data_IF_225397817916
#
_entry.id   IF_225397817916
#
_cell.length_a   1.000
_cell.length_b   1.000
_cell.length_c   1.000
_cell.angle_alpha   90.00
_cell.angle_beta   90.00
_cell.angle_gamma   90.00
#
_symmetry.space_group_name_H-M   'P 1'
#
loop_
_entity.id
_entity.type
_entity.pdbx_description
1 polymer ?
#
# COMPACT_ATOMS: atom_id res chain seq x y z
N UNK A 1 -6.74 6.57 -24.66
CA UNK A 1 -6.28 5.94 -23.46
C UNK A 1 -6.93 6.38 -21.84
N UNK A 2 -6.96 5.56 -21.42
CA UNK A 2 -8.02 6.10 -20.27
C UNK A 2 -5.86 6.39 -19.09
N UNK A 3 -6.45 7.54 -18.84
CA UNK A 3 -5.32 7.60 -17.39
C UNK A 3 -5.80 7.51 -16.02
N UNK A 4 -5.12 7.19 -15.99
CA UNK A 4 -5.23 6.49 -14.04
C UNK A 4 -4.32 7.09 -13.04
N UNK A 5 -4.81 7.87 -12.02
CA UNK A 5 -4.13 7.97 -10.82
C UNK A 5 -4.17 6.44 -9.69
N UNK A 6 -3.08 6.17 -9.45
CA UNK A 6 -2.95 5.43 -8.34
C UNK A 6 -2.92 6.11 -6.93
N UNK A 7 -3.00 5.54 -5.24
CA UNK A 7 -3.47 5.72 -4.63
C UNK A 7 -3.48 5.06 -3.47
N UNK A 8 -2.10 5.14 -2.78
CA UNK A 8 -1.89 3.76 -1.96
C UNK A 8 -1.69 4.02 -1.12
N UNK A 9 -2.32 3.41 0.47
CA UNK A 9 -3.13 4.04 2.12
C UNK A 9 -2.37 2.89 2.54
N UNK A 10 -1.95 3.02 3.81
CA UNK A 10 -1.75 2.26 5.06
C UNK A 10 -3.40 1.72 5.51
N UNK A 11 -3.43 0.62 5.47
CA UNK A 11 -5.00 0.34 5.50
C UNK A 11 -5.32 -0.13 6.98
N UNK A 12 -4.44 -0.89 7.18
CA UNK A 12 -4.42 -1.50 8.78
C UNK A 12 -3.06 -2.31 9.27
N UNK A 13 -2.48 -2.25 10.13
CA UNK A 13 -1.80 -3.01 10.88
C UNK A 13 -1.31 -2.91 12.19
N UNK A 14 -0.25 -3.16 12.43
CA UNK A 14 0.32 -2.75 14.05
C UNK A 14 1.88 -2.49 14.05
N UNK A 15 1.43 -0.76 14.02
CA UNK A 15 2.96 0.20 13.86
C UNK A 15 3.88 -0.18 14.98
N UNK A 16 5.14 0.52 14.74
CA UNK A 16 6.26 0.48 16.05
C UNK A 16 5.93 1.37 16.61
N UNK A 17 6.36 1.90 17.55
CA UNK A 17 6.72 3.17 18.15
C UNK A 17 8.10 3.81 17.71
N UNK A 18 7.71 5.31 17.57
CA UNK A 18 9.26 5.95 17.64
C UNK A 18 9.68 6.32 18.44
N UNK A 19 11.10 6.14 19.12
CA UNK A 19 11.76 6.86 19.94
C UNK A 19 11.65 8.09 19.94
N UNK A 20 11.65 8.80 21.37
CA UNK A 20 10.97 9.59 21.73
C UNK A 20 12.46 10.51 22.09
N UNK A 21 13.51 9.68 22.06
CA UNK A 21 15.10 10.08 22.05
C UNK A 21 16.14 10.53 21.32
N UNK A 22 15.47 10.74 20.10
CA UNK A 22 16.02 11.07 18.50
C UNK A 22 17.02 9.83 17.97
N UNK A 23 17.06 8.91 18.53
CA UNK A 23 18.16 7.75 18.00
C UNK A 23 17.54 7.30 16.70
N UNK A 24 17.74 6.88 15.33
CA UNK A 24 17.73 6.48 14.69
C UNK A 24 17.93 5.62 14.13
N UNK A 25 17.16 3.98 13.98
CA UNK A 25 17.92 2.52 14.22
C UNK A 25 18.51 2.32 12.68
N UNK A 26 19.44 1.53 13.04
CA UNK A 26 19.85 1.03 12.08
C UNK A 26 19.24 0.02 11.14
N UNK A 27 17.75 0.07 10.39
CA UNK A 27 16.83 -0.66 10.08
C UNK A 27 17.50 -2.49 9.56
N UNK A 28 18.36 -2.39 8.86
CA UNK A 28 19.19 -3.15 7.84
C UNK A 28 19.68 -4.12 9.01
N UNK A 29 20.83 -3.24 9.99
CA UNK A 29 21.19 -4.40 11.21
C UNK A 29 20.00 -4.93 11.80
N UNK A 30 18.90 -4.28 11.67
CA UNK A 30 17.80 -4.67 13.03
C UNK A 30 16.74 -5.26 12.33
N UNK A 31 16.84 -5.30 11.13
CA UNK A 31 15.78 -6.54 10.00
C UNK A 31 14.32 -6.02 10.19
N UNK A 32 14.33 -4.49 10.39
CA UNK A 32 12.92 -3.91 10.47
C UNK A 32 12.58 -2.99 9.67
N UNK A 33 11.55 -2.36 9.36
CA UNK A 33 11.52 -1.23 8.03
C UNK A 33 10.68 0.29 9.00
N UNK A 34 10.27 1.40 8.13
CA UNK A 34 9.87 2.43 8.35
C UNK A 34 8.31 2.39 9.46
N UNK A 35 7.81 1.20 8.80
CA UNK A 35 6.64 0.90 9.40
C UNK A 35 6.93 0.24 10.85
N UNK A 36 7.61 -0.60 11.18
CA UNK A 36 7.76 -1.54 12.51
C UNK A 36 8.73 -0.48 13.51
N UNK A 37 9.11 1.11 13.32
CA UNK A 37 10.18 1.78 13.77
C UNK A 37 8.94 2.61 14.04
N UNK A 38 7.51 2.69 13.32
CA UNK A 38 6.84 3.68 13.96
C UNK A 38 6.39 5.12 13.14
N UNK A 39 7.51 5.17 12.37
CA UNK A 39 7.56 6.39 11.04
C UNK A 39 6.57 6.14 10.49
N UNK A 40 5.60 5.10 10.24
CA UNK A 40 4.45 5.57 9.64
C UNK A 40 3.37 4.85 10.22
N UNK A 41 2.14 5.42 9.85
CA UNK A 41 0.86 5.49 10.21
C UNK A 41 -0.55 4.57 9.63
N UNK A 42 -1.38 4.11 10.09
CA UNK A 42 -2.94 3.87 9.61
C UNK A 42 -3.22 4.59 9.33
N UNK A 43 -3.80 5.05 7.89
CA UNK A 43 -4.54 6.10 7.02
C UNK A 43 -3.55 6.75 6.11
N UNK A 44 -2.58 6.64 6.58
CA UNK A 44 -1.43 7.55 5.49
C UNK A 44 -1.19 6.94 4.04
N UNK A 45 -1.43 8.26 3.21
CA UNK A 45 -1.19 7.49 2.09
C UNK A 45 -0.27 8.34 1.42
N UNK A 46 0.06 7.59 0.07
CA UNK A 46 1.42 7.56 -0.77
C UNK A 46 0.84 7.88 -2.14
N UNK A 47 1.51 8.59 -3.35
CA UNK A 47 0.94 8.63 -4.30
C UNK A 47 1.81 7.73 -5.28
N UNK A 48 1.23 6.82 -6.22
CA UNK A 48 2.18 5.95 -7.25
C UNK A 48 2.30 6.48 -8.38
N UNK A 49 3.59 6.75 -9.09
CA UNK A 49 5.22 6.25 -8.30
C UNK A 49 5.80 6.92 -7.47
N UNK A 50 5.19 8.59 -7.21
CA UNK A 50 6.48 9.18 -7.09
C UNK A 50 6.55 8.93 -5.44
N UNK A 51 5.86 8.38 -4.33
CA UNK A 51 6.34 8.23 -3.26
C UNK A 51 6.60 6.87 -2.82
N UNK A 52 6.57 6.06 -4.08
CA UNK A 52 7.01 4.40 -3.49
C UNK A 52 8.71 4.55 -2.79
N UNK A 53 9.28 5.13 -2.79
CA UNK A 53 10.37 5.29 -1.76
C UNK A 53 10.72 5.91 -0.62
N UNK A 54 9.34 6.17 -0.05
CA UNK A 54 8.85 6.29 1.41
C UNK A 54 8.62 4.39 1.91
N UNK A 55 8.05 3.74 1.19
CA UNK A 55 7.52 2.43 1.31
C UNK A 55 8.60 1.56 1.47
N UNK A 56 8.28 0.01 2.24
CA UNK A 56 10.04 -0.55 2.43
C UNK A 56 9.54 -1.62 1.20
N UNK A 57 10.82 -2.03 0.65
CA UNK A 57 11.00 -2.52 -0.91
C UNK A 57 10.17 -3.78 -0.83
N UNK A 58 9.93 -4.98 0.64
CA UNK A 58 8.95 -6.20 0.27
C UNK A 58 7.81 -5.67 0.01
N UNK A 59 7.33 -4.53 0.87
CA UNK A 59 5.97 -3.96 0.87
C UNK A 59 5.52 -3.55 -0.85
N UNK A 60 6.22 -2.76 -1.17
CA UNK A 60 6.68 -2.44 -2.80
C UNK A 60 6.48 -3.17 -3.58
N UNK A 61 7.48 -4.57 -3.24
CA UNK A 61 7.18 -5.96 -4.27
C UNK A 61 6.18 -6.55 -3.92
N UNK A 62 5.62 -6.99 -2.81
CA UNK A 62 4.13 -7.35 -2.84
C UNK A 62 3.28 -6.96 -3.26
N UNK A 63 3.13 -5.76 -3.62
CA UNK A 63 1.77 -5.08 -4.47
C UNK A 63 2.44 -4.76 -5.97
N UNK A 64 3.44 -5.11 -6.71
CA UNK A 64 3.90 -4.75 -7.60
C UNK A 64 3.05 -5.58 -9.00
N UNK A 65 2.72 -6.68 -8.90
CA UNK A 65 1.57 -7.61 -10.14
C UNK A 65 0.17 -6.42 -10.26
N UNK A 66 -0.25 -6.32 -8.49
CA UNK A 66 -1.39 -5.60 -9.32
C UNK A 66 -1.28 -3.97 -9.39
N UNK A 67 -0.21 -3.54 -8.72
CA UNK A 67 0.12 -1.82 -9.40
C UNK A 67 0.13 -2.04 -11.11
N UNK A 68 0.74 -2.99 -11.84
CA UNK A 68 0.96 -3.17 -12.89
C UNK A 68 -0.11 -3.61 -13.57
N UNK A 69 -1.02 -3.67 -12.98
CA UNK A 69 -2.48 -4.28 -13.52
C UNK A 69 -3.46 -3.20 -14.06
N UNK A 70 -3.40 -2.25 -12.68
CA UNK A 70 -4.35 -1.56 -12.19
C UNK A 70 -3.99 -0.36 -13.23
N UNK A 71 -2.66 -0.09 -13.38
CA UNK A 71 -1.71 1.63 -14.06
C UNK A 71 -2.31 0.96 -15.55
N UNK A 72 -2.52 -0.16 -15.80
CA UNK A 72 -2.66 -0.67 -17.38
C UNK A 72 -4.04 -0.59 -17.47
N UNK A 73 -4.99 -0.41 -16.82
CA UNK A 73 -6.00 -0.60 -16.84
C UNK A 73 -6.64 -1.88 -16.32
N UNK A 74 -6.43 -2.68 -15.95
CA UNK A 74 -6.63 -4.63 -15.71
C UNK A 74 -7.32 -4.47 -14.60
N UNK A 75 -8.18 -5.30 -13.99
CA UNK A 75 -8.98 -5.43 -12.74
C UNK A 75 -9.04 -6.45 -12.50
N UNK A 76 -9.01 -6.88 -10.94
CA UNK A 76 -8.19 -8.62 -10.54
C UNK A 76 -9.93 -8.79 -9.82
N UNK A 77 -10.76 -9.67 -10.48
CA UNK A 77 -11.70 -9.64 -10.04
C UNK A 77 -12.14 -10.90 -8.87
N UNK A 78 -11.88 -11.01 -7.60
CA UNK A 78 -11.65 -11.44 -6.52
C UNK A 78 -12.30 -10.27 -5.56
N UNK A 79 -13.54 -10.01 -5.34
CA UNK A 79 -14.06 -9.02 -4.43
C UNK A 79 -14.02 -9.71 -2.40
N UNK A 80 -13.37 -10.38 -2.53
CA UNK A 80 -13.49 -10.89 -0.90
C UNK A 80 -14.78 -10.24 -0.29
N UNK A 81 -15.84 -10.47 -0.45
CA UNK A 81 -17.31 -10.06 -0.21
C UNK A 81 -17.59 -10.61 1.11
N UNK A 82 -18.24 -9.48 2.47
CA UNK A 82 -18.30 -9.57 3.72
C UNK A 82 -16.99 -9.45 4.98
N UNK A 83 -16.01 -9.25 3.87
CA UNK A 83 -15.02 -8.95 4.89
C UNK A 83 -14.68 -7.53 4.90
N UNK A 84 -13.51 -6.87 5.53
CA UNK A 84 -13.61 -5.71 5.88
C UNK A 84 -11.94 -5.33 4.61
N UNK A 85 -12.57 -6.12 4.08
CA UNK A 85 -11.14 -6.30 2.21
C UNK A 85 -12.24 -6.23 1.00
N UNK A 86 -13.06 -5.78 1.57
CA UNK A 86 -14.09 -6.10 0.03
C UNK A 86 -13.87 -4.90 -0.76
N UNK A 87 -14.17 -5.58 -2.34
CA UNK A 87 -13.61 -4.67 -3.18
C UNK A 87 -14.20 -3.72 -4.01
N UNK A 88 -14.23 -2.42 -4.20
CA UNK A 88 -14.68 -1.93 -5.11
C UNK A 88 -14.24 -1.55 -7.01
N UNK A 89 -14.55 -2.58 -7.77
CA UNK A 89 -13.84 -2.75 -8.52
C UNK A 89 -15.50 -2.11 -10.21
N UNK A 90 -14.52 -1.03 -10.71
CA UNK A 90 -15.08 -0.11 -11.27
C UNK A 90 -14.38 0.04 -12.79
N UNK A 91 -14.35 -0.50 -13.81
CA UNK A 91 -13.13 0.02 -14.76
C UNK A 91 -13.03 1.23 -15.63
N UNK A 92 -14.27 1.97 -15.25
CA UNK A 92 -15.31 3.06 -15.75
C UNK A 92 -14.39 4.06 -14.74
N UNK A 93 -14.37 3.69 -13.22
CA UNK A 93 -14.46 4.91 -12.27
C UNK A 93 -13.49 4.42 -11.00
N UNK A 94 -13.94 4.17 -9.53
CA UNK A 94 -12.93 3.27 -9.10
C UNK A 94 -12.54 1.95 -9.06
N UNK A 95 -11.22 1.39 -9.16
CA UNK A 95 -10.91 0.55 -8.66
C UNK A 95 -10.14 0.05 -6.98
N UNK A 96 -10.26 -0.87 -6.11
CA UNK A 96 -9.77 -0.77 -5.21
C UNK A 96 -8.81 -1.95 -5.13
N UNK A 97 -7.50 -2.52 -4.79
CA UNK A 97 -7.02 -3.64 -3.84
C UNK A 97 -6.33 -3.79 -2.80
N UNK A 98 -6.12 -4.83 -2.21
CA UNK A 98 -5.78 -4.83 -0.57
C UNK A 98 -4.36 -5.83 -0.55
N UNK A 99 -3.86 -5.56 -0.34
CA UNK A 99 -2.07 -6.76 -0.09
C UNK A 99 -1.41 -6.26 1.30
N UNK A 100 -1.30 -7.98 1.66
CA UNK A 100 -0.50 -7.68 2.76
C UNK A 100 0.83 -7.76 2.40
N UNK A 101 1.92 -7.17 3.37
CA UNK A 101 2.95 -7.21 3.50
C UNK A 101 3.63 -8.74 3.59
N UNK A 102 4.68 -9.38 3.63
CA UNK A 102 4.94 -10.84 3.64
C UNK A 102 5.86 -10.86 4.80
N UNK A 103 5.80 -9.43 5.47
CA UNK A 103 6.43 -9.93 6.78
C UNK A 103 5.94 -10.54 8.21
N UNK A 104 6.87 -11.86 8.36
CA UNK A 104 5.96 -13.20 9.44
C UNK A 104 5.68 -12.45 10.55
N UNK A 105 6.19 -11.17 11.02
CA UNK A 105 5.51 -10.36 12.49
C UNK A 105 4.76 -10.40 12.84
N UNK A 106 3.98 -9.94 14.15
CA UNK A 106 2.90 -9.35 14.65
C UNK A 106 2.87 -8.21 14.12
N UNK A 107 4.03 -7.40 13.24
CA UNK A 107 4.15 -5.73 12.97
C UNK A 107 3.25 -5.69 11.35
N UNK A 108 2.92 -6.71 10.99
CA UNK A 108 1.61 -6.95 9.86
C UNK A 108 0.88 -5.58 9.66
N UNK A 109 1.12 -5.47 8.13
CA UNK A 109 0.58 -4.11 7.35
C UNK A 109 -0.33 -4.70 6.44
N UNK A 110 -1.23 -3.95 5.65
CA UNK A 110 -2.40 -4.20 4.78
C UNK A 110 -2.22 -2.57 4.32
N UNK A 111 -1.90 -2.03 2.79
CA UNK A 111 -1.90 -1.52 1.66
C UNK A 111 -3.26 -1.98 1.41
N UNK A 112 -4.72 -0.68 0.92
CA UNK A 112 -5.29 -0.48 0.46
C UNK A 112 -4.78 0.34 -0.73
N UNK A 113 -4.63 0.01 -1.98
CA UNK A 113 -4.52 0.46 -3.21
C UNK A 113 -5.61 0.99 -4.16
N UNK A 114 -5.71 2.33 -4.20
CA UNK A 114 -7.22 2.97 -4.71
C UNK A 114 -6.52 2.98 -6.42
N UNK A 115 -7.33 3.20 -7.57
CA UNK A 115 -7.07 3.36 -8.60
C UNK A 115 -8.36 4.03 -9.27
N UNK A 116 -8.11 5.07 -9.55
CA UNK A 116 -9.07 6.39 -10.21
C UNK A 116 -8.69 6.50 -11.79
N UNK A 117 -9.87 6.16 -12.31
CA UNK A 117 -9.88 6.83 -13.82
C UNK A 117 -10.13 8.47 -13.81
N UNK A 118 -9.32 9.24 -14.56
CA UNK A 118 -9.01 10.66 -14.70
C UNK A 118 -8.94 10.66 -16.29
N UNK A 119 -9.79 11.69 -16.45
CA UNK A 119 -10.08 12.08 -17.97
C UNK A 119 -8.62 12.72 -18.92
N UNK A 120 -8.23 12.11 -19.75
CA UNK A 120 -7.42 12.85 -20.21
C UNK A 120 -7.87 13.67 -21.35
N UNK A 121 -7.26 15.09 -20.59
CA UNK A 121 -7.13 16.08 -20.78
C UNK A 121 -7.21 16.65 -22.57
#
# INVERSE_FOLDING_TARGET
>A
MKDYLIELEIYEGNPGELLTDGTFPDLAREGICAWMYGRLKVGQKFRYPDDLGELCPWLVDSMTGMLRALENGGTLHWKYRGTPYEKVIDPDGITTEFVRCPDPTASGIVMKVTRRVVDAG
#
